data_IF_231370869521
#
_entry.id   IF_231370869521
#
_cell.length_a   1.000
_cell.length_b   1.000
_cell.length_c   1.000
_cell.angle_alpha   90.00
_cell.angle_beta   90.00
_cell.angle_gamma   90.00
#
_symmetry.space_group_name_H-M   'P 1'
#
loop_
_entity.id
_entity.type
_entity.pdbx_description
1 polymer ?
#
# COMPACT_ATOMS: atom_id res chain seq x y z
N UNK A 1 10.05 13.34 -24.96
CA UNK A 1 8.54 13.98 -24.75
C UNK A 1 7.11 12.57 -24.67
N UNK A 2 7.66 11.79 -25.96
CA UNK A 2 6.72 10.56 -25.75
C UNK A 2 6.77 9.65 -25.06
N UNK A 3 7.69 9.33 -24.55
CA UNK A 3 8.18 8.28 -23.32
C UNK A 3 7.88 8.69 -22.13
N UNK A 4 7.51 9.33 -21.42
CA UNK A 4 6.75 10.46 -20.49
C UNK A 4 5.66 9.81 -20.07
N UNK A 5 4.56 9.09 -20.77
CA UNK A 5 3.42 9.91 -20.67
C UNK A 5 2.40 8.88 -19.88
N UNK A 6 2.70 8.11 -19.26
CA UNK A 6 2.09 7.52 -18.22
C UNK A 6 3.32 7.02 -17.08
N UNK A 7 3.29 7.75 -16.43
CA UNK A 7 4.80 7.66 -15.19
C UNK A 7 4.35 6.23 -14.18
N UNK A 8 3.05 6.50 -14.13
CA UNK A 8 2.43 5.26 -13.04
C UNK A 8 2.28 3.68 -14.11
N UNK A 9 2.27 3.99 -15.26
CA UNK A 9 2.47 2.68 -15.95
C UNK A 9 3.66 2.01 -16.27
N UNK A 10 4.68 2.73 -16.31
CA UNK A 10 6.05 2.56 -15.72
C UNK A 10 6.52 1.23 -14.94
N UNK A 11 7.24 0.05 -14.88
CA UNK A 11 7.18 -0.93 -14.32
C UNK A 11 7.28 -0.64 -12.53
N UNK A 12 7.53 0.68 -12.25
CA UNK A 12 7.96 1.14 -10.67
C UNK A 12 6.58 1.21 -9.97
N UNK A 13 5.28 1.96 -10.71
CA UNK A 13 4.30 1.86 -9.95
C UNK A 13 3.08 1.28 -10.23
N UNK A 14 3.51 -0.09 -11.39
CA UNK A 14 2.54 -0.24 -12.23
C UNK A 14 1.49 -1.12 -11.70
N UNK A 15 1.84 -1.81 -10.20
CA UNK A 15 1.48 -3.12 -9.45
C UNK A 15 0.46 -2.08 -8.55
N UNK A 16 0.99 -1.12 -7.89
CA UNK A 16 0.58 -0.17 -6.99
C UNK A 16 -0.59 0.17 -7.84
N UNK A 17 -0.17 1.20 -8.85
CA UNK A 17 -1.30 1.93 -9.78
C UNK A 17 -3.00 0.56 -9.77
N UNK A 18 -2.09 -0.85 -10.04
CA UNK A 18 -3.40 -1.53 -10.49
C UNK A 18 -4.28 -2.28 -9.26
N UNK A 19 -3.61 -2.15 -8.26
CA UNK A 19 -3.95 -2.62 -7.00
C UNK A 19 -5.35 -1.21 -6.25
N UNK A 20 -4.76 -0.29 -6.50
CA UNK A 20 -5.96 0.81 -6.42
C UNK A 20 -6.77 1.33 -7.36
N UNK A 21 -6.74 0.32 -8.28
CA UNK A 21 -7.45 0.64 -9.23
C UNK A 21 -8.87 -0.27 -8.75
N UNK A 22 -8.14 -1.54 -8.54
CA UNK A 22 -9.20 -2.68 -8.16
C UNK A 22 -10.17 -1.82 -6.66
N UNK A 23 -9.20 -1.95 -6.17
CA UNK A 23 -10.38 -1.16 -4.55
C UNK A 23 -11.13 0.17 -4.99
N UNK A 24 -11.41 1.01 -5.89
CA UNK A 24 -11.68 2.51 -5.96
C UNK A 24 -11.02 3.28 -5.89
N UNK A 25 -9.59 3.09 -5.27
CA UNK A 25 -8.59 4.05 -4.56
C UNK A 25 -8.15 4.88 -5.15
N UNK A 26 -8.03 4.53 -6.75
CA UNK A 26 -6.95 5.84 -7.23
C UNK A 26 -7.53 6.91 -8.12
N UNK A 27 -6.74 8.06 -7.81
CA UNK A 27 -7.23 9.36 -7.97
C UNK A 27 -7.98 9.48 -9.07
N UNK A 28 -6.88 9.46 -10.43
CA UNK A 28 -6.76 9.64 -11.36
C UNK A 28 -8.31 9.09 -12.37
N UNK A 29 -9.14 7.94 -11.92
CA UNK A 29 -10.01 6.78 -12.80
C UNK A 29 -11.44 8.10 -12.45
N UNK A 30 -11.95 7.99 -13.84
CA UNK A 30 -13.41 8.54 -13.75
C UNK A 30 -14.34 8.78 -12.57
N UNK A 31 -14.81 10.15 -11.66
CA UNK A 31 -14.94 9.82 -10.54
C UNK A 31 -16.68 8.63 -10.60
N UNK A 32 -17.56 8.69 -11.68
CA UNK A 32 -18.44 7.51 -11.18
C UNK A 32 -17.74 6.01 -10.74
N UNK A 33 -16.87 5.51 -11.97
CA UNK A 33 -16.29 4.25 -11.91
C UNK A 33 -15.75 4.02 -10.38
N UNK A 34 -14.62 5.52 -10.24
CA UNK A 34 -14.46 5.01 -8.92
C UNK A 34 -15.33 5.21 -7.78
N UNK A 35 -16.53 5.78 -7.38
CA UNK A 35 -17.46 5.67 -6.55
C UNK A 35 -18.10 4.49 -6.41
N UNK A 36 -18.29 3.81 -7.84
CA UNK A 36 -19.35 2.40 -7.94
C UNK A 36 -18.33 1.15 -7.64
N UNK A 37 -16.83 1.28 -7.65
CA UNK A 37 -15.87 0.60 -7.59
C UNK A 37 -15.88 0.48 -5.67
N UNK A 38 -15.82 1.65 -5.42
CA UNK A 38 -15.22 1.83 -3.91
C UNK A 38 -16.76 1.42 -3.03
N UNK A 39 -17.70 1.74 -3.83
CA UNK A 39 -19.21 0.75 -3.01
C UNK A 39 -18.96 -0.47 -3.16
N UNK A 40 -18.68 -1.12 -4.18
CA UNK A 40 -18.40 -2.68 -4.74
C UNK A 40 -17.76 -3.10 -3.61
N UNK A 41 -16.89 -2.72 -3.42
CA UNK A 41 -15.46 -3.02 -2.24
C UNK A 41 -15.94 -3.32 -1.05
N UNK A 42 -16.56 -2.30 -0.83
CA UNK A 42 -17.36 -1.91 0.73
C UNK A 42 -18.87 -2.97 1.13
N UNK A 43 -18.96 -3.45 0.03
CA UNK A 43 -20.51 -3.94 0.24
C UNK A 43 -19.93 -5.40 0.32
N UNK A 44 -18.95 -5.79 -0.77
CA UNK A 44 -18.47 -7.32 -0.62
C UNK A 44 -18.04 -7.68 0.89
N UNK A 45 -16.91 -6.00 1.14
CA UNK A 45 -15.99 -6.44 2.44
C UNK A 45 -17.28 -6.64 3.84
N UNK A 46 -18.49 -5.93 3.75
CA UNK A 46 -19.00 -5.79 4.64
C UNK A 46 -20.12 -7.08 5.12
N UNK A 47 -20.57 -8.14 3.50
CA UNK A 47 -21.03 -9.09 3.65
C UNK A 47 -20.24 -10.27 4.05
N UNK A 48 -18.71 -9.91 3.93
CA UNK A 48 -17.91 -10.97 4.40
C UNK A 48 -17.98 -10.52 6.18
N UNK A 49 -17.73 -9.51 6.87
CA UNK A 49 -18.06 -8.89 7.98
C UNK A 49 -18.48 -9.38 8.83
N UNK A 50 -19.87 -9.11 8.64
CA UNK A 50 -21.18 -9.21 9.33
C UNK A 50 -20.83 -10.94 9.85
N UNK A 51 -21.15 -11.86 8.84
CA UNK A 51 -21.03 -12.91 9.19
C UNK A 51 -20.08 -13.77 10.33
N UNK A 52 -18.95 -13.06 10.27
CA UNK A 52 -17.79 -13.00 11.47
C UNK A 52 -18.10 -12.67 12.54
N UNK A 53 -18.83 -11.57 12.63
CA UNK A 53 -19.50 -10.55 13.79
C UNK A 53 -20.14 -11.68 14.53
N UNK A 54 -21.45 -12.18 13.47
CA UNK A 54 -22.35 -12.99 14.31
C UNK A 54 -21.41 -14.23 14.89
N UNK A 55 -20.93 -15.06 14.15
CA UNK A 55 -20.46 -16.04 14.39
C UNK A 55 -19.47 -16.29 15.84
N UNK A 56 -19.02 -14.85 16.23
CA UNK A 56 -18.12 -14.72 17.47
C UNK A 56 -18.92 -14.21 18.68
N UNK A 57 -19.98 -13.66 18.56
CA UNK A 57 -21.07 -13.57 18.83
C UNK A 57 -21.78 -14.20 19.32
N UNK A 58 -21.65 -14.96 19.20
CA UNK A 58 -22.43 -16.73 19.80
C UNK A 58 -21.65 -17.43 20.76
N UNK A 59 -20.32 -17.49 19.80
CA UNK A 59 -18.99 -18.19 21.19
C UNK A 59 -17.91 -17.35 22.00
N UNK A 60 -19.20 -16.28 22.49
CA UNK A 60 -18.43 -15.28 23.77
C UNK A 60 -18.43 -15.96 25.43
N UNK A 61 -19.04 -16.99 25.23
CA UNK A 61 -18.70 -17.67 26.56
C UNK A 61 -17.36 -18.85 26.35
N UNK A 62 -16.80 -18.80 25.29
CA UNK A 62 -15.91 -20.05 25.07
C UNK A 62 -14.46 -18.69 24.76
N UNK A 63 -14.09 -18.91 26.06
CA UNK A 63 -12.69 -17.85 26.08
C UNK A 63 -11.87 -18.00 25.06
N UNK A 64 -11.36 -19.20 24.76
CA UNK A 64 -10.35 -20.02 23.83
C UNK A 64 -10.79 -19.51 22.59
N UNK A 65 -12.18 -19.75 21.85
CA UNK A 65 -12.34 -19.69 20.36
C UNK A 65 -12.61 -17.95 20.25
N UNK A 66 -12.81 -17.17 21.26
CA UNK A 66 -13.13 -15.80 21.22
C UNK A 66 -11.85 -15.36 20.79
N UNK A 67 -11.11 -15.70 21.21
CA UNK A 67 -9.36 -15.02 21.41
C UNK A 67 -8.80 -15.56 19.97
N UNK A 68 -9.18 -16.85 19.75
CA UNK A 68 -8.09 -17.24 18.61
C UNK A 68 -9.19 -16.39 17.43
N UNK A 69 -10.10 -15.79 17.54
CA UNK A 69 -10.87 -14.82 16.57
C UNK A 69 -9.94 -13.72 16.38
N UNK A 70 -9.34 -13.05 17.18
CA UNK A 70 -9.38 -11.50 17.30
C UNK A 70 -8.70 -11.33 16.04
N UNK A 71 -7.72 -11.89 15.57
CA UNK A 71 -6.86 -11.86 14.52
C UNK A 71 -6.91 -11.14 13.22
N UNK A 72 -8.36 -11.96 12.44
CA UNK A 72 -9.14 -11.47 11.50
C UNK A 72 -9.96 -10.26 12.08
N UNK A 73 -10.10 -9.66 13.16
CA UNK A 73 -10.88 -8.88 13.32
C UNK A 73 -10.02 -7.17 12.87
N UNK A 74 -8.48 -7.45 13.64
CA UNK A 74 -7.36 -6.92 13.37
C UNK A 74 -7.49 -6.41 12.16
N UNK A 75 -7.59 -7.67 11.06
CA UNK A 75 -7.39 -6.75 9.88
C UNK A 75 -8.45 -6.24 9.20
N UNK A 76 -9.71 -6.63 9.57
CA UNK A 76 -10.80 -5.73 9.38
C UNK A 76 -11.10 -4.26 9.44
N UNK A 77 -10.24 -4.10 10.85
CA UNK A 77 -10.08 -2.83 11.21
C UNK A 77 -9.28 -2.42 10.44
N UNK A 78 -7.94 -2.64 10.21
CA UNK A 78 -7.13 -2.12 9.78
C UNK A 78 -7.38 -1.92 8.03
N UNK A 79 -8.42 -2.84 7.66
CA UNK A 79 -9.29 -2.35 6.08
C UNK A 79 -9.89 -1.05 6.27
N UNK A 80 -11.13 -1.27 7.37
CA UNK A 80 -11.76 -0.18 7.42
C UNK A 80 -10.89 1.15 7.63
N UNK A 81 -9.85 1.09 8.65
CA UNK A 81 -8.94 2.61 8.75
C UNK A 81 -8.22 2.86 7.29
N UNK A 82 -7.76 1.92 6.29
CA UNK A 82 -6.81 2.38 5.28
C UNK A 82 -8.00 3.20 4.44
N UNK A 83 -9.28 1.58 4.25
CA UNK A 83 -9.69 2.56 2.95
C UNK A 83 -10.51 3.71 3.48
N UNK A 84 -11.17 4.26 4.85
CA UNK A 84 -11.14 5.53 4.77
C UNK A 84 -10.40 6.47 4.87
N UNK A 85 -8.89 6.37 5.09
CA UNK A 85 -8.07 7.28 5.11
C UNK A 85 -8.01 7.39 3.94
N UNK A 86 -7.66 6.41 2.65
CA UNK A 86 -7.25 6.87 1.46
C UNK A 86 -8.61 7.69 0.99
N UNK A 87 -9.96 7.04 1.30
CA UNK A 87 -11.00 8.11 0.72
C UNK A 87 -11.15 9.43 0.94
N UNK A 88 -10.86 9.30 2.38
CA UNK A 88 -10.61 11.11 3.14
C UNK A 88 -10.03 11.72 2.63
N UNK A 89 -8.79 11.20 2.20
CA UNK A 89 -7.69 12.24 2.15
C UNK A 89 -7.31 11.83 0.45
N UNK A 90 -8.14 11.25 0.06
CA UNK A 90 -8.33 11.39 -1.64
C UNK A 90 -7.19 12.41 -2.62
N UNK A 91 -7.91 13.57 -2.51
CA UNK A 91 -7.45 15.19 -2.87
C UNK A 91 -5.60 15.27 -2.41
N UNK A 92 -5.34 15.04 -1.36
CA UNK A 92 -4.24 14.83 -0.70
C UNK A 92 -3.13 14.00 -1.72
N UNK A 93 -3.29 12.47 -1.52
CA UNK A 93 -3.02 11.41 -1.92
C UNK A 93 -2.72 11.71 -3.77
N UNK A 94 -3.84 12.48 -4.22
CA UNK A 94 -3.65 12.72 -5.71
C UNK A 94 -2.59 13.66 -5.97
N UNK A 95 -2.43 14.97 -4.83
CA UNK A 95 -1.39 16.05 -5.03
C UNK A 95 -0.25 15.14 -5.23
N UNK A 96 -0.15 14.35 -4.24
CA UNK A 96 1.18 14.03 -3.88
C UNK A 96 1.84 13.18 -5.07
N UNK A 97 1.01 12.13 -5.61
CA UNK A 97 1.03 11.56 -7.10
C UNK A 97 1.46 12.96 -7.90
N UNK A 98 0.74 13.78 -8.22
CA UNK A 98 1.44 14.62 -8.66
C UNK A 98 2.78 15.35 -8.67
N UNK A 99 3.03 15.55 -7.40
CA UNK A 99 4.64 16.30 -7.34
C UNK A 99 5.19 15.18 -7.83
N UNK A 100 5.15 13.66 -7.23
CA UNK A 100 5.95 12.54 -7.50
C UNK A 100 5.85 12.78 -9.05
N UNK A 101 4.96 12.87 -9.88
CA UNK A 101 5.41 13.08 -11.68
C UNK A 101 5.95 14.40 -11.68
N UNK A 102 5.82 15.43 -11.41
CA UNK A 102 6.14 16.89 -11.49
C UNK A 102 8.19 16.33 -11.30
N UNK A 103 8.09 16.00 -10.20
CA UNK A 103 9.39 15.64 -10.13
C UNK A 103 10.47 14.74 -10.80
N UNK A 104 9.63 13.82 -11.58
CA UNK A 104 10.30 12.88 -12.57
C UNK A 104 10.54 13.96 -13.96
N UNK A 105 10.04 14.82 -14.02
CA UNK A 105 9.47 15.68 -15.14
C UNK A 105 10.71 16.20 -15.16
N UNK A 106 11.08 17.25 -13.93
CA UNK A 106 11.93 18.42 -13.95
C UNK A 106 13.51 17.61 -13.95
N UNK A 107 13.88 16.68 -13.35
CA UNK A 107 15.12 15.65 -13.17
C UNK A 107 14.97 15.09 -14.45
N UNK A 108 14.23 15.21 -15.47
CA UNK A 108 14.43 14.33 -16.89
C UNK A 108 15.91 15.43 -17.68
N UNK A 109 16.83 14.19 -17.82
CA UNK A 109 17.92 14.20 -18.36
C UNK A 109 18.97 14.89 -17.60
N UNK A 110 18.44 14.79 -16.63
CA UNK A 110 19.88 15.50 -15.14
C UNK A 110 20.55 14.05 -14.61
N UNK A 111 21.59 14.11 -14.13
CA UNK A 111 22.29 12.82 -13.64
C UNK A 111 21.54 12.27 -12.26
N UNK A 112 20.65 13.27 -11.77
CA UNK A 112 19.81 13.08 -10.30
C UNK A 112 19.14 12.10 -10.68
N UNK A 113 18.69 11.85 -12.12
CA UNK A 113 17.58 10.78 -12.43
C UNK A 113 17.59 9.28 -11.51
N UNK A 114 19.13 9.33 -12.03
CA UNK A 114 19.69 7.94 -11.53
C UNK A 114 19.66 7.51 -10.13
N UNK A 115 19.53 8.72 -9.16
CA UNK A 115 18.74 8.86 -7.69
C UNK A 115 17.39 8.19 -7.62
N UNK A 116 16.79 8.92 -8.75
CA UNK A 116 14.95 8.69 -8.41
C UNK A 116 14.81 7.07 -9.07
N UNK A 117 15.77 6.90 -9.85
CA UNK A 117 14.96 5.51 -10.33
C UNK A 117 15.85 4.26 -9.39
N UNK A 118 16.90 4.49 -9.07
CA UNK A 118 17.35 3.50 -7.55
C UNK A 118 16.50 3.50 -6.50
N UNK A 119 16.09 4.91 -5.99
CA UNK A 119 14.60 4.71 -4.95
C UNK A 119 13.19 4.20 -5.47
N UNK A 120 12.73 4.80 -7.02
CA UNK A 120 11.75 3.86 -7.07
C UNK A 120 11.84 2.25 -7.51
N UNK A 121 13.27 1.58 -7.91
CA UNK A 121 13.28 0.27 -7.85
C UNK A 121 13.29 -0.32 -7.22
N UNK A 122 13.76 0.29 -5.75
CA UNK A 122 14.04 0.02 -4.20
C UNK A 122 12.36 -0.28 -3.56
N UNK A 123 11.69 0.49 -4.19
CA UNK A 123 10.23 0.90 -3.23
C UNK A 123 9.27 -0.56 -4.28
N UNK A 124 9.32 -0.70 -5.49
CA UNK A 124 8.98 -1.24 -6.21
C UNK A 124 9.10 -2.92 -5.49
N UNK A 125 10.53 -3.14 -5.55
CA UNK A 125 11.15 -4.51 -4.52
C UNK A 125 10.65 -4.67 -2.96
N UNK A 126 10.38 -3.77 -2.18
CA UNK A 126 9.80 -3.59 -1.27
C UNK A 126 8.11 -4.23 -1.29
N UNK A 127 7.87 -3.34 -2.19
CA UNK A 127 5.77 -3.74 -2.92
C UNK A 127 5.70 -4.87 -2.97
N UNK A 128 6.90 -5.74 -3.98
CA UNK A 128 6.45 -7.04 -4.90
C UNK A 128 6.85 -8.16 -2.94
N UNK A 129 7.72 -7.93 -2.32
CA UNK A 129 8.37 -8.54 -1.37
C UNK A 129 6.79 -8.60 -0.29
N UNK A 130 6.38 -7.45 0.19
CA UNK A 130 5.49 -6.98 0.68
C UNK A 130 4.17 -8.07 0.47
N UNK A 131 3.84 -7.59 -0.31
CA UNK A 131 2.91 -8.56 -1.19
C UNK A 131 2.40 -9.72 -1.42
N UNK A 132 3.57 -10.23 -1.60
CA UNK A 132 4.19 -11.24 -1.77
C UNK A 132 3.84 -12.12 -1.03
N UNK A 133 4.43 -12.12 0.44
CA UNK A 133 4.44 -12.21 2.06
C UNK A 133 2.75 -12.36 2.70
N UNK A 134 2.61 -10.87 2.37
CA UNK A 134 0.85 -11.05 2.47
C UNK A 134 0.05 -12.06 2.08
N UNK A 135 0.15 -12.02 0.72
CA UNK A 135 -1.08 -12.81 0.01
C UNK A 135 -0.63 -14.54 0.12
N UNK A 136 1.01 -15.40 0.44
CA UNK A 136 1.57 -16.23 0.79
C UNK A 136 1.09 -16.79 1.84
N UNK A 137 1.32 -15.70 3.38
CA UNK A 137 0.59 -16.06 4.65
C UNK A 137 -0.68 -16.75 4.46
N UNK A 138 -1.41 -15.29 3.84
CA UNK A 138 -3.19 -15.52 3.57
C UNK A 138 -3.35 -16.92 3.03
N UNK A 139 -2.72 -17.20 1.99
CA UNK A 139 -2.81 -18.73 1.65
C UNK A 139 -2.83 -19.72 2.23
N UNK A 140 -1.77 -19.85 2.91
CA UNK A 140 -1.24 -20.91 4.06
C UNK A 140 -2.22 -21.33 4.94
N UNK A 141 -2.94 -19.76 5.55
CA UNK A 141 -3.67 -19.83 6.45
C UNK A 141 -5.23 -20.31 6.03
N UNK A 142 -5.62 -19.89 4.94
CA UNK A 142 -6.70 -20.42 4.55
C UNK A 142 -7.31 -21.77 3.87
N UNK A 143 -5.62 -22.26 3.69
CA UNK A 143 -6.08 -23.61 3.12
C UNK A 143 -5.04 -24.57 4.27
N UNK A 144 -4.75 -24.20 5.42
CA UNK A 144 -4.84 -25.45 6.61
C UNK A 144 -5.85 -25.97 6.91
N UNK A 145 -7.12 -25.24 7.28
CA UNK A 145 -8.47 -25.65 7.47
C UNK A 145 -9.42 -26.65 6.65
N UNK A 146 -9.20 -26.39 5.45
CA UNK A 146 -9.47 -26.99 3.91
C UNK A 146 -8.64 -28.11 3.97
N UNK A 147 -7.23 -28.01 3.58
CA UNK A 147 -6.41 -29.51 3.51
C UNK A 147 -7.17 -30.36 4.84
N UNK A 148 -7.09 -29.91 6.19
CA UNK A 148 -7.81 -30.64 7.18
C UNK A 148 -8.98 -31.58 7.10
N UNK A 149 -9.99 -30.69 6.39
CA UNK A 149 -11.54 -31.28 6.06
C UNK A 149 -10.88 -32.14 4.75
N UNK A 150 -10.55 -32.05 3.71
CA UNK A 150 -10.74 -32.98 2.22
C UNK A 150 -9.72 -34.24 3.31
N UNK A 151 -8.74 -34.64 3.96
CA UNK A 151 -7.78 -35.56 4.49
C UNK A 151 -9.28 -36.27 5.35
N UNK A 152 -9.77 -35.50 6.31
CA UNK A 152 -11.07 -36.15 6.53
C UNK A 152 -11.97 -36.86 5.90
N UNK A 153 -12.70 -36.26 5.11
CA UNK A 153 -13.64 -36.62 3.56
C UNK A 153 -12.82 -37.78 3.09
N UNK A 154 -11.60 -37.68 2.95
CA UNK A 154 -10.94 -39.24 2.50
C UNK A 154 -10.90 -40.16 3.33
N UNK A 155 -11.15 -40.02 4.57
CA UNK A 155 -10.65 -40.56 5.31
C UNK A 155 -9.33 -41.26 5.68
N UNK A 156 -8.18 -40.10 5.65
CA UNK A 156 -6.72 -40.40 5.68
C UNK A 156 -6.35 -39.57 6.93
N UNK A 157 -7.33 -38.77 7.75
CA UNK A 157 -7.13 -38.66 9.14
C UNK A 157 -7.95 -39.22 10.14
N UNK A 158 -7.63 -39.51 11.19
CA UNK A 158 -8.79 -40.25 12.08
C UNK A 158 -9.81 -38.87 12.91
N UNK A 159 -11.16 -39.58 12.99
CA UNK A 159 -12.08 -38.42 13.35
C UNK A 159 -11.79 -37.90 14.46
N UNK A 160 -10.95 -37.62 14.98
CA UNK A 160 -10.85 -37.04 16.79
C UNK A 160 -11.63 -35.63 16.85
N UNK A 161 -11.23 -34.50 15.33
CA UNK A 161 -11.81 -33.27 15.59
C UNK A 161 -12.40 -33.21 14.49
N UNK A 162 -13.32 -32.72 14.42
CA UNK A 162 -14.09 -32.04 12.91
C UNK A 162 -13.25 -30.97 12.59
N UNK A 163 -12.73 -30.93 11.21
CA UNK A 163 -12.28 -29.75 10.59
C UNK A 163 -12.64 -28.35 10.92
N UNK A 164 -12.07 -27.18 11.62
CA UNK A 164 -12.94 -26.10 11.70
C UNK A 164 -12.70 -25.25 9.92
N UNK A 165 -14.02 -24.64 10.09
CA UNK A 165 -13.56 -23.41 9.09
C UNK A 165 -12.89 -22.88 8.88
N UNK A 166 -11.93 -21.82 7.53
CA UNK A 166 -11.17 -20.91 8.09
C UNK A 166 -11.03 -19.98 8.94
N UNK A 167 -12.78 -19.40 8.83
CA UNK A 167 -12.79 -18.04 9.72
C UNK A 167 -13.81 -18.48 10.39
N UNK A 168 -14.20 -18.25 11.59
CA UNK A 168 -15.44 -18.25 12.51
C UNK A 168 -16.60 -17.17 12.29
N UNK A 169 -17.59 -17.76 11.27
CA UNK A 169 -18.67 -17.00 10.81
C UNK A 169 -19.97 -18.05 10.45
N UNK A 170 -20.85 -17.30 11.00
CA UNK A 170 -22.54 -17.76 11.11
C UNK A 170 -22.79 -16.68 9.51
N UNK A 171 -23.57 -17.64 8.68
CA UNK A 171 -24.30 -16.85 7.49
C UNK A 171 -25.67 -17.00 7.58
N UNK A 172 -26.35 -16.28 8.14
CA UNK A 172 -27.66 -16.24 9.02
C UNK A 172 -28.18 -17.85 9.27
N UNK A 173 -28.06 -18.21 10.02
CA UNK A 173 -28.94 -19.68 10.05
C UNK A 173 -28.30 -20.38 9.14
N UNK A 174 -27.28 -20.38 8.13
CA UNK A 174 -26.89 -20.95 6.98
C UNK A 174 -26.01 -22.16 7.75
N UNK A 175 -26.07 -23.41 7.54
CA UNK A 175 -24.79 -24.70 8.47
C UNK A 175 -24.23 -24.59 7.56
N UNK A 176 -22.62 -24.01 8.12
CA UNK A 176 -21.71 -23.70 7.83
C UNK A 176 -20.85 -25.14 7.07
N UNK A 177 -20.99 -26.22 7.93
CA UNK A 177 -20.36 -27.41 8.02
C UNK A 177 -21.05 -28.13 6.12
N UNK A 178 -22.24 -28.28 6.63
CA UNK A 178 -23.57 -28.85 5.56
C UNK A 178 -23.05 -28.37 4.03
N UNK A 179 -23.07 -26.45 4.13
CA UNK A 179 -22.37 -25.73 3.33
C UNK A 179 -21.02 -25.24 2.75
N UNK A 180 -20.39 -26.22 3.56
CA UNK A 180 -19.11 -26.17 3.77
C UNK A 180 -18.35 -25.36 2.01
N UNK A 181 -18.35 -26.57 1.02
CA UNK A 181 -17.56 -26.27 -0.05
C UNK A 181 -18.32 -25.03 -1.18
N UNK A 182 -19.38 -24.80 -0.67
CA UNK A 182 -20.17 -23.48 -1.42
C UNK A 182 -19.94 -22.50 -0.63
N UNK A 183 -19.59 -21.85 0.20
CA UNK A 183 -19.42 -20.74 1.22
C UNK A 183 -17.77 -20.59 0.88
N UNK A 184 -17.17 -21.11 0.92
CA UNK A 184 -15.77 -21.45 0.90
C UNK A 184 -15.20 -20.10 -0.28
N UNK A 185 -15.55 -20.68 -1.86
CA UNK A 185 -15.32 -19.58 -2.50
C UNK A 185 -15.52 -18.08 -2.35
N UNK A 186 -16.53 -17.78 -1.39
CA UNK A 186 -17.15 -15.88 -0.74
C UNK A 186 -15.87 -15.88 -0.09
N UNK A 187 -16.13 -16.76 1.10
CA UNK A 187 -14.78 -15.99 1.97
C UNK A 187 -13.77 -15.93 1.55
N UNK A 188 -13.39 -16.63 0.78
CA UNK A 188 -11.75 -16.56 0.12
C UNK A 188 -11.49 -15.30 -1.00
N UNK A 189 -12.74 -14.84 -1.50
CA UNK A 189 -13.37 -13.43 -3.01
C UNK A 189 -13.08 -12.51 -1.77
N UNK A 190 -13.83 -12.56 -0.40
CA UNK A 190 -14.33 -11.50 0.59
C UNK A 190 -12.78 -11.28 1.22
N UNK A 191 -12.26 -12.27 1.83
CA UNK A 191 -11.04 -12.11 2.40
C UNK A 191 -9.79 -11.01 1.05
N UNK A 192 -9.88 -11.82 -0.14
CA UNK A 192 -9.12 -11.46 -1.26
C UNK A 192 -9.30 -9.63 -1.01
N UNK A 193 -10.40 -8.92 -1.59
CA UNK A 193 -10.27 -7.73 -1.19
C UNK A 193 -10.03 -6.92 -0.50
N UNK A 194 -10.74 -7.79 0.97
CA UNK A 194 -10.13 -6.96 2.59
C UNK A 194 -8.44 -6.70 2.20
N UNK A 195 -8.21 -7.77 1.70
CA UNK A 195 -6.29 -8.26 1.58
C UNK A 195 -5.93 -7.00 0.70
N UNK A 196 -6.30 -7.46 -0.84
CA UNK A 196 -6.22 -6.27 -2.04
C UNK A 196 -5.90 -4.82 -1.07
N UNK A 197 -7.29 -4.80 -0.42
CA UNK A 197 -7.17 -3.02 -0.04
C UNK A 197 -5.97 -2.70 0.44
N UNK A 198 -5.47 -3.12 1.61
CA UNK A 198 -4.57 -3.21 2.80
C UNK A 198 -3.51 -3.14 1.86
N UNK A 199 -2.73 -4.27 1.29
CA UNK A 199 -1.66 -3.98 0.39
C UNK A 199 -1.93 -3.00 -0.48
N UNK A 200 -3.09 -2.23 -1.53
CA UNK A 200 -2.68 -0.94 -1.91
C UNK A 200 -2.79 0.41 -1.09
N UNK A 201 -3.46 0.48 -0.33
CA UNK A 201 -2.50 1.26 0.76
C UNK A 201 -1.24 1.56 1.45
N UNK A 202 -0.89 0.06 2.02
CA UNK A 202 0.38 0.19 2.49
C UNK A 202 1.87 0.44 0.79
N UNK A 203 1.36 -0.15 0.19
CA UNK A 203 2.21 -0.05 -1.14
C UNK A 203 2.56 1.32 -1.49
N UNK A 204 1.23 1.97 -1.81
CA UNK A 204 0.65 3.73 -1.81
C UNK A 204 1.51 4.54 -1.12
N UNK A 205 1.88 3.89 0.33
CA UNK A 205 2.53 4.42 1.48
C UNK A 205 4.03 4.33 0.93
N UNK A 206 4.79 3.17 0.81
CA UNK A 206 5.61 2.31 0.50
C UNK A 206 6.42 3.67 -0.50
N UNK A 207 5.68 3.48 -1.75
CA UNK A 207 6.18 4.55 -2.62
C UNK A 207 6.38 6.20 -2.42
N UNK A 208 5.51 6.54 -1.71
CA UNK A 208 5.84 7.91 -1.77
C UNK A 208 7.16 8.27 -0.51
N UNK A 209 6.75 7.42 0.60
CA UNK A 209 8.14 7.24 1.32
C UNK A 209 9.34 7.28 0.79
N UNK A 210 9.55 6.17 -0.53
CA UNK A 210 10.91 6.35 -1.41
C UNK A 210 11.20 7.01 -1.55
N UNK A 211 10.11 7.74 -2.39
CA UNK A 211 10.31 9.19 -2.98
C UNK A 211 10.49 10.29 -2.39
N UNK A 212 9.99 10.66 -1.15
CA UNK A 212 10.67 11.29 -0.20
C UNK A 212 12.43 11.21 0.30
N UNK A 213 12.63 10.20 0.58
CA UNK A 213 14.11 9.57 0.35
C UNK A 213 14.41 10.03 -0.93
N UNK A 214 14.39 9.47 -1.97
CA UNK A 214 15.00 9.82 -2.89
C UNK A 214 15.53 11.47 -3.04
N UNK A 215 14.62 12.69 -3.00
CA UNK A 215 14.74 13.92 -2.77
C UNK A 215 15.41 14.38 -1.41
N UNK A 216 15.13 13.64 -0.41
CA UNK A 216 16.24 14.00 0.23
C UNK A 216 17.99 13.52 -0.31
N UNK A 217 17.84 12.48 -0.63
CA UNK A 217 19.24 12.29 -1.27
C UNK A 217 19.60 13.04 -2.48
N UNK A 218 18.80 12.95 -3.46
CA UNK A 218 19.15 14.34 -4.44
C UNK A 218 19.73 15.39 -3.84
N UNK A 219 18.97 16.22 -2.75
CA UNK A 219 19.47 17.29 -2.30
C UNK A 219 20.98 17.24 -1.54
N UNK A 220 21.02 16.00 -1.04
CA UNK A 220 21.86 15.98 -0.39
C UNK A 220 23.49 15.72 -1.20
N UNK A 221 23.28 15.25 -2.39
CA UNK A 221 24.23 14.99 -3.43
C UNK A 221 24.34 16.40 -3.80
N UNK A 222 23.40 17.28 -4.34
CA UNK A 222 23.45 19.21 -4.82
C UNK A 222 24.26 19.47 -3.96
N UNK A 223 23.72 19.67 -2.65
CA UNK A 223 24.33 20.28 -1.31
C UNK A 223 25.90 19.62 -1.48
N UNK A 224 26.79 18.66 -1.75
CA UNK A 224 27.90 18.44 -1.75
C UNK A 224 28.96 18.38 -3.33
N UNK A 225 27.94 18.38 -3.95
CA UNK A 225 28.59 18.97 -5.54
C UNK A 225 28.79 20.33 -5.25
N UNK A 226 28.15 21.18 -4.63
CA UNK A 226 28.27 23.04 -4.33
C UNK A 226 29.49 22.82 -3.23
N UNK A 227 29.46 22.01 -2.22
CA UNK A 227 30.91 22.10 -1.23
C UNK A 227 31.65 22.14 -1.90
N UNK A 228 32.29 20.84 -2.50
CA UNK A 228 33.58 20.45 -3.20
C UNK A 228 34.09 21.43 -4.50
N UNK A 229 32.92 22.21 -5.20
CA UNK A 229 32.84 22.90 -5.99
C UNK A 229 33.47 24.18 -5.36
N UNK A 230 32.74 24.71 -4.10
CA UNK A 230 33.59 25.94 -2.67
C UNK A 230 34.68 25.71 -2.69
N UNK A 231 34.92 24.63 -2.30
CA UNK A 231 36.34 24.73 -1.92
C UNK A 231 37.22 24.49 -2.67
N UNK A 232 37.33 25.01 -4.49
CA UNK A 232 38.20 25.10 -5.56
C UNK A 232 37.92 26.78 -5.45
N UNK A 233 36.40 27.31 -5.29
CA UNK A 233 36.21 28.75 -5.33
C UNK A 233 37.20 29.56 -4.13
N UNK A 234 37.13 29.13 -2.45
CA UNK A 234 38.35 29.18 -1.85
C UNK A 234 39.36 29.95 -2.13
N UNK A 235 40.07 28.91 -3.24
CA UNK A 235 41.62 29.20 -3.48
C UNK A 235 41.59 30.90 -4.47
N UNK A 236 40.29 30.91 -4.98
CA UNK A 236 40.02 32.44 -5.97
C UNK A 236 39.24 33.72 -5.24
N UNK A 237 39.42 33.25 -3.87
CA UNK A 237 38.98 34.33 -2.97
C UNK A 237 39.08 35.96 -3.21
N UNK A 238 40.10 36.51 -4.05
CA UNK A 238 40.66 37.73 -4.23
C UNK A 238 40.12 38.75 -4.84
N UNK A 239 38.64 38.71 -5.19
CA UNK A 239 37.82 39.98 -6.03
C UNK A 239 36.41 39.42 -5.17
N UNK A 240 35.70 40.88 -5.76
CA UNK A 240 34.41 41.05 -4.70
C UNK A 240 33.39 40.32 -6.13
N UNK A 241 33.13 38.76 -5.13
CA UNK A 241 31.86 38.41 -5.93
C UNK A 241 30.37 38.89 -5.92
N UNK A 242 30.05 38.98 -7.60
CA UNK A 242 28.67 39.07 -8.08
C UNK A 242 27.97 37.91 -7.80
N UNK A 243 27.71 37.04 -6.60
CA UNK A 243 27.75 35.67 -6.24
C UNK A 243 26.74 34.51 -6.57
N UNK A 244 27.57 33.93 -8.00
CA UNK A 244 26.39 32.71 -7.98
C UNK A 244 26.55 31.90 -6.85
N UNK A 245 27.04 31.64 -5.92
CA UNK A 245 27.09 30.96 -4.30
C UNK A 245 25.86 31.42 -3.59
N UNK A 246 25.14 32.39 -3.82
CA UNK A 246 24.57 32.64 -3.09
C UNK A 246 22.82 32.24 -3.69
N UNK A 247 22.96 32.31 -5.20
CA UNK A 247 22.03 31.68 -6.01
C UNK A 247 21.84 30.00 -6.27
N UNK A 248 22.77 29.58 -6.09
CA UNK A 248 22.72 28.15 -5.67
C UNK A 248 22.30 27.78 -4.36
N UNK A 249 22.70 28.73 -3.05
CA UNK A 249 22.41 28.44 -1.23
C UNK A 249 20.41 28.79 -1.22
N UNK A 250 20.41 29.83 -2.26
CA UNK A 250 18.79 30.16 -2.16
C UNK A 250 17.99 29.19 -2.61
N UNK A 251 18.42 28.14 -3.81
CA UNK A 251 18.18 27.01 -4.73
C UNK A 251 18.43 25.86 -3.76
N UNK A 252 19.15 26.18 -3.25
CA UNK A 252 19.32 24.37 -1.97
C UNK A 252 18.26 24.95 -0.94
N UNK A 253 17.93 25.61 -0.54
CA UNK A 253 16.98 26.13 0.90
C UNK A 253 15.54 26.26 -0.03
N UNK A 254 15.24 26.63 -1.30
CA UNK A 254 13.78 26.37 -1.78
C UNK A 254 13.71 24.99 -1.99
N UNK A 255 14.74 24.06 -2.27
CA UNK A 255 14.73 22.69 -2.64
C UNK A 255 14.72 21.52 -1.18
N UNK A 256 15.03 22.44 -0.45
CA UNK A 256 14.98 21.56 1.62
C UNK A 256 13.64 21.82 1.69
N UNK A 257 13.28 22.81 1.70
CA UNK A 257 11.55 23.84 1.92
C UNK A 257 10.43 22.73 1.29
N UNK A 258 10.46 22.49 -0.08
CA UNK A 258 9.46 21.85 -0.77
C UNK A 258 9.74 20.27 -0.59
N UNK A 259 10.83 19.84 -0.45
CA UNK A 259 10.99 18.13 0.29
C UNK A 259 10.42 18.18 1.66
N UNK A 260 10.54 18.99 2.44
CA UNK A 260 10.29 18.96 4.11
C UNK A 260 8.39 19.77 3.91
N UNK A 261 7.85 19.92 3.20
CA UNK A 261 6.21 20.11 2.60
C UNK A 261 5.86 19.05 1.77
N UNK A 262 6.67 17.85 0.86
CA UNK A 262 6.55 16.65 0.77
C UNK A 262 6.05 16.17 1.59
N UNK A 263 7.05 15.86 3.22
CA UNK A 263 7.01 15.29 3.95
C UNK A 263 5.90 15.37 5.26
N UNK A 264 5.62 16.96 5.44
CA UNK A 264 4.34 17.15 6.00
C UNK A 264 3.06 16.95 5.25
N UNK A 265 2.79 17.01 4.16
CA UNK A 265 2.28 16.94 3.00
C UNK A 265 1.33 15.36 3.56
N UNK A 266 2.27 14.23 3.41
CA UNK A 266 2.06 12.82 3.80
C UNK A 266 2.13 12.55 5.24
N UNK A 267 2.47 13.45 6.16
CA UNK A 267 2.51 13.21 7.46
C UNK A 267 0.87 13.67 8.25
N UNK A 268 0.43 14.17 6.81
CA UNK A 268 -0.74 14.95 7.47
C UNK A 268 -2.42 13.90 6.68
N UNK A 269 -1.65 12.78 6.15
CA UNK A 269 -2.84 11.68 5.90
C UNK A 269 -2.96 11.13 6.86
#
# INVERSE_FOLDING_TARGET
>A
LAIMTDLFQQRYYKINKTLLILTGSWPYTSQPLRTSVLILTVCIAVSGIIPQIIGVLEVLNDWEVAVESIPPFVIDLGFAIKLLTIAINAKKVQKILEHIRSDWLSFAGQTELRILHEYAERGRTFTIAYATGIYLTTLLFMTQPVATKLLQVMHLLNDSEPAKYPLLANYYGIDTDANYFYLLPFTYFTTAIILTTIVAADTLFIVQVQHGCAMFSILGHNLKKMADQGTDYRALCFQPLKDPVSTHLSVSIRDHHEVIEFSDLLESI
#
